data_IF_745490649005
#
_entry.id   IF_745490649005
#
_cell.length_a   1.000
_cell.length_b   1.000
_cell.length_c   1.000
_cell.angle_alpha   90.00
_cell.angle_beta   90.00
_cell.angle_gamma   90.00
#
_symmetry.space_group_name_H-M   'P 1'
#
loop_
_entity.id
_entity.type
_entity.pdbx_description
1 polymer ?
#
# COMPACT_ATOMS: atom_id res chain seq x y z
N UNK A 1 9.01 -6.81 -19.95
CA UNK A 1 9.27 -7.49 -18.80
C UNK A 1 10.08 -6.20 -17.50
N UNK A 2 9.74 -4.71 -18.35
CA UNK A 2 9.99 -3.93 -17.23
C UNK A 2 8.91 -3.41 -16.17
N UNK A 3 7.58 -3.56 -17.00
CA UNK A 3 6.51 -2.81 -16.10
C UNK A 3 6.80 -3.49 -14.88
N UNK A 4 6.74 -4.81 -14.53
CA UNK A 4 6.54 -5.75 -13.42
C UNK A 4 7.96 -5.61 -12.10
N UNK A 5 8.78 -5.10 -12.69
CA UNK A 5 10.10 -4.37 -11.53
C UNK A 5 10.06 -3.45 -11.29
N UNK A 6 9.15 -1.92 -12.22
CA UNK A 6 8.95 -0.70 -11.83
C UNK A 6 7.78 -0.74 -11.04
N UNK A 7 6.62 -1.49 -11.23
CA UNK A 7 5.47 -2.15 -10.18
C UNK A 7 6.05 -2.44 -8.70
N UNK A 8 6.66 -3.50 -8.89
CA UNK A 8 7.77 -3.81 -7.03
C UNK A 8 8.62 -3.10 -6.91
N UNK A 9 9.41 -2.43 -7.48
CA UNK A 9 10.49 -1.09 -6.81
C UNK A 9 9.51 -0.08 -6.62
N UNK A 10 8.45 0.18 -6.82
CA UNK A 10 7.55 1.58 -6.04
C UNK A 10 6.70 1.16 -5.09
N UNK A 11 6.28 -0.51 -5.07
CA UNK A 11 5.69 -1.37 -3.83
C UNK A 11 7.15 -1.00 -2.93
N UNK A 12 7.81 -1.71 -2.97
CA UNK A 12 9.18 -1.38 -2.12
C UNK A 12 9.75 -0.42 -1.81
N UNK A 13 9.74 0.93 -2.52
CA UNK A 13 9.84 2.30 -1.65
C UNK A 13 8.65 2.49 -1.41
N UNK A 14 7.47 2.24 -1.38
CA UNK A 14 6.13 2.42 -0.99
C UNK A 14 6.21 2.01 0.59
N UNK A 15 6.76 0.59 0.66
CA UNK A 15 6.62 -0.51 1.87
C UNK A 15 7.58 -0.33 2.81
N UNK A 16 8.97 0.72 2.83
CA UNK A 16 10.07 0.62 3.28
C UNK A 16 10.59 1.65 3.71
N UNK A 17 11.12 2.14 2.79
CA UNK A 17 12.05 3.66 3.05
C UNK A 17 10.46 4.98 3.62
N UNK A 18 9.49 4.54 3.15
CA UNK A 18 8.56 5.36 2.92
C UNK A 18 7.78 5.20 4.06
N UNK A 19 7.39 4.06 4.62
CA UNK A 19 6.65 3.55 5.82
C UNK A 19 7.77 3.75 7.17
N UNK A 20 7.78 4.89 7.32
CA UNK A 20 8.33 5.29 8.95
C UNK A 20 7.77 4.78 9.98
N UNK A 21 8.71 4.83 11.29
CA UNK A 21 7.95 4.02 12.53
C UNK A 21 6.79 4.85 12.95
N UNK A 22 6.58 6.62 12.75
CA UNK A 22 5.28 7.45 12.67
C UNK A 22 4.36 6.87 11.72
N UNK A 23 4.94 6.50 10.56
CA UNK A 23 2.87 6.01 9.75
C UNK A 23 2.68 4.55 10.31
N UNK A 24 3.92 3.38 10.73
CA UNK A 24 3.79 2.83 11.65
C UNK A 24 2.37 2.82 12.99
N UNK A 25 2.67 3.83 13.49
CA UNK A 25 2.20 4.37 14.62
C UNK A 25 1.19 4.42 14.28
N UNK A 26 0.78 5.48 13.04
CA UNK A 26 -0.56 5.67 12.97
C UNK A 26 -1.08 4.85 12.66
N UNK A 27 -0.89 4.16 11.55
CA UNK A 27 -1.84 2.84 10.99
C UNK A 27 -2.36 2.13 12.29
N UNK A 28 -1.72 2.23 12.91
CA UNK A 28 -1.60 0.83 14.48
C UNK A 28 -2.79 1.47 15.41
N UNK A 29 -2.78 2.84 15.35
CA UNK A 29 -3.47 3.59 16.50
C UNK A 29 -4.72 3.76 15.90
N UNK A 30 -4.97 4.44 14.36
CA UNK A 30 -6.08 4.72 13.62
C UNK A 30 -5.77 4.14 12.07
N UNK A 31 -7.39 3.85 12.11
CA UNK A 31 -7.82 2.79 11.36
C UNK A 31 -7.78 4.05 9.73
N UNK A 32 -7.87 5.07 10.00
CA UNK A 32 -7.40 6.32 8.91
C UNK A 32 -5.84 6.03 8.17
N UNK A 33 -5.23 5.45 8.90
CA UNK A 33 -3.83 5.17 9.57
C UNK A 33 -3.23 4.45 7.97
N UNK A 34 -4.37 3.41 7.79
CA UNK A 34 -4.05 2.88 6.01
C UNK A 34 -3.97 3.35 5.35
N UNK A 35 -5.29 4.29 5.38
CA UNK A 35 -5.38 5.31 3.63
C UNK A 35 -3.97 6.00 3.84
N UNK A 36 -3.69 6.50 4.73
CA UNK A 36 -2.08 7.15 4.49
C UNK A 36 -1.44 6.73 3.75
N UNK A 37 -1.17 5.60 4.51
CA UNK A 37 0.09 4.49 4.05
C UNK A 37 -0.11 4.14 2.81
N UNK A 38 -1.07 3.36 2.28
CA UNK A 38 -1.82 3.24 0.49
C UNK A 38 -1.39 4.71 -0.03
N UNK A 39 -2.16 5.88 0.24
CA UNK A 39 -1.73 6.92 -0.59
C UNK A 39 -0.87 7.21 -1.04
N UNK A 40 0.60 6.95 0.26
CA UNK A 40 1.45 6.83 -0.68
C UNK A 40 2.39 5.99 -1.66
N UNK A 41 1.84 4.62 -1.52
CA UNK A 41 1.80 3.66 -1.92
C UNK A 41 1.75 3.71 -3.58
N UNK A 42 0.28 4.38 -3.47
CA UNK A 42 -0.53 4.63 -4.83
C UNK A 42 0.64 5.52 -5.25
N UNK A 43 0.81 7.01 -4.65
CA UNK A 43 1.56 8.12 -5.51
C UNK A 43 3.25 7.62 -6.01
N UNK A 44 3.53 6.62 -5.11
CA UNK A 44 4.92 5.99 -5.70
C UNK A 44 4.77 4.64 -7.06
N UNK A 45 3.54 4.46 -6.95
CA UNK A 45 3.29 3.50 -8.22
C UNK A 45 2.92 4.67 -9.16
N UNK A 46 2.08 5.85 -9.15
CA UNK A 46 2.05 6.70 -10.07
C UNK A 46 2.89 7.08 -10.77
N UNK A 47 4.43 7.74 -9.63
CA UNK A 47 5.86 8.34 -10.09
C UNK A 47 6.38 7.29 -11.05
N UNK A 48 6.93 6.47 -10.50
CA UNK A 48 7.82 5.04 -11.28
C UNK A 48 6.89 4.48 -12.26
N UNK A 49 5.65 4.62 -12.84
CA UNK A 49 5.14 4.00 -13.92
C UNK A 49 4.42 5.24 -14.51
N UNK A 50 5.11 6.16 -14.57
CA UNK A 50 4.46 7.86 -15.87
C UNK A 50 4.43 7.57 -17.00
N UNK A 51 5.25 6.63 -17.69
CA UNK A 51 5.36 6.24 -19.00
C UNK A 51 4.02 5.30 -19.41
N UNK A 52 3.81 4.90 -18.48
CA UNK A 52 2.35 4.02 -18.81
C UNK A 52 1.07 4.56 -18.86
N UNK A 53 0.83 5.86 -17.98
CA UNK A 53 -0.39 6.25 -17.40
C UNK A 53 -1.21 6.57 -18.62
N UNK A 54 -0.15 6.84 -19.78
CA UNK A 54 -0.94 7.50 -21.20
C UNK A 54 -2.04 6.14 -21.57
N UNK A 55 -1.62 4.57 -20.53
CA UNK A 55 -3.19 3.84 -21.28
C UNK A 55 -4.08 4.16 -20.41
N UNK A 56 -5.53 4.55 -20.77
CA UNK A 56 -6.64 4.33 -19.73
C UNK A 56 -6.83 3.12 -18.98
N UNK A 57 -6.75 1.78 -19.73
CA UNK A 57 -6.60 0.13 -19.28
C UNK A 57 -5.75 -0.06 -17.57
N UNK A 58 -4.36 0.88 -18.03
CA UNK A 58 -3.37 0.85 -16.63
C UNK A 58 -3.44 1.26 -15.22
N UNK A 59 -5.08 2.66 -15.48
CA UNK A 59 -5.37 3.18 -14.18
C UNK A 59 -6.52 2.40 -13.64
N UNK A 60 -6.69 1.13 -14.20
CA UNK A 60 -7.56 0.03 -13.68
C UNK A 60 -6.93 -0.81 -13.07
N UNK A 61 -5.28 -1.17 -13.14
CA UNK A 61 -4.38 -1.66 -12.95
C UNK A 61 -3.89 -1.33 -11.66
N UNK A 62 -3.70 0.03 -11.73
CA UNK A 62 -3.53 1.17 -10.54
C UNK A 62 -4.39 0.73 -9.48
N UNK A 63 -5.78 1.10 -9.78
CA UNK A 63 -7.00 1.08 -8.85
C UNK A 63 -7.13 -0.72 -8.05
N UNK A 64 -6.78 -1.56 -9.09
CA UNK A 64 -7.10 -2.93 -8.50
C UNK A 64 -5.36 -2.87 -7.68
N UNK A 65 -4.41 -2.74 -7.99
CA UNK A 65 -3.61 -2.73 -6.74
C UNK A 65 -3.58 -2.15 -5.70
N UNK A 66 -4.20 -0.42 -5.33
CA UNK A 66 -4.83 -0.04 -4.35
C UNK A 66 -5.84 -0.64 -3.45
N UNK A 67 -6.44 -1.38 -4.33
CA UNK A 67 -7.78 -1.88 -3.18
C UNK A 67 -6.94 -3.26 -2.67
N UNK A 68 -6.09 -3.93 -3.52
CA UNK A 68 -5.93 -4.97 -2.68
C UNK A 68 -4.63 -4.61 -2.10
N UNK A 69 -3.76 -3.91 -1.56
CA UNK A 69 -3.11 -3.32 -0.49
C UNK A 69 -4.03 -2.81 0.75
N UNK A 70 -5.19 -2.21 0.46
CA UNK A 70 -6.17 -1.26 1.64
C UNK A 70 -6.63 -3.05 2.04
N UNK A 71 -7.18 -4.15 1.40
CA UNK A 71 -7.31 -5.33 1.81
C UNK A 71 -6.34 -5.90 2.59
N UNK A 72 -5.07 -6.09 2.02
CA UNK A 72 -4.03 -6.61 2.19
C UNK A 72 -3.95 -6.08 4.24
N UNK A 73 -3.72 -5.30 3.97
CA UNK A 73 -3.31 -3.99 5.24
C UNK A 73 -4.60 -4.39 6.40
N UNK A 74 -5.60 -4.23 6.10
CA UNK A 74 -7.13 -4.40 6.85
C UNK A 74 -6.52 -5.50 7.59
N UNK A 75 -6.51 -6.82 6.84
CA UNK A 75 -6.60 -8.22 7.14
C UNK A 75 -5.64 -8.15 7.89
N UNK A 76 -4.45 -8.08 7.81
CA UNK A 76 -3.35 -7.90 9.11
C UNK A 76 -3.78 -7.17 9.73
N UNK A 77 -3.84 -5.86 9.98
CA UNK A 77 -4.64 -5.65 11.55
C UNK A 77 -6.04 -6.24 12.42
N UNK A 78 -6.92 -6.59 11.39
CA UNK A 78 -7.81 -7.69 11.64
C UNK A 78 -7.34 -8.45 12.80
N UNK A 79 -6.50 -9.56 12.42
CA UNK A 79 -5.63 -11.01 12.03
C UNK A 79 -5.09 -10.70 13.59
N UNK A 80 -4.24 -9.34 13.45
CA UNK A 80 -3.38 -9.13 14.61
C UNK A 80 -4.08 -8.55 15.76
N UNK A 81 -5.93 -7.77 15.85
CA UNK A 81 -6.55 -7.59 16.45
C UNK A 81 -7.04 -8.84 17.66
N UNK A 82 -7.69 -9.60 16.24
CA UNK A 82 -7.84 -10.74 17.23
C UNK A 82 -7.40 -11.95 17.48
N UNK A 83 -5.73 -12.00 17.39
CA UNK A 83 -4.48 -12.85 17.75
C UNK A 83 -4.58 -11.90 19.52
N UNK A 84 -4.44 -10.53 19.40
CA UNK A 84 -3.97 -10.24 20.99
C UNK A 84 -5.14 -10.67 21.59
N UNK A 85 -6.69 -10.19 21.05
CA UNK A 85 -7.81 -10.39 21.75
C UNK A 85 -7.81 -11.92 22.81
N UNK A 86 -7.59 -12.60 21.83
CA UNK A 86 -7.45 -13.99 22.47
C UNK A 86 -6.53 -14.71 23.59
N UNK A 87 -5.10 -13.59 23.49
CA UNK A 87 -4.17 -14.05 24.43
C UNK A 87 -4.16 -12.88 25.76
N UNK A 88 -5.71 -12.55 25.79
CA UNK A 88 -6.34 -11.59 27.70
C UNK A 88 -6.97 -12.21 28.62
#
# INVERSE_FOLDING_TARGET
MTLFWLLVLAHLVGDFPLQTDTIFFYKNKYKWGILLHVSICAVMNVVFTVPYLKYPSFWGVLFLLFISHVFYDSGKIWFAGNIIKDSV
#
